data_IF_008336277005
#
_entry.id   IF_008336277005
#
_cell.length_a   1.000
_cell.length_b   1.000
_cell.length_c   1.000
_cell.angle_alpha   90.00
_cell.angle_beta   90.00
_cell.angle_gamma   90.00
#
_symmetry.space_group_name_H-M   'P 1'
#
loop_
_entity.id
_entity.type
_entity.pdbx_description
1 polymer ?
#
# COMPACT_ATOMS: atom_id res chain seq x y z
N UNK A 1 -18.04 29.75 -2.55
CA UNK A 1 -17.64 30.55 -2.66
C UNK A 1 -16.38 30.48 -1.80
N UNK A 2 -16.63 29.49 -0.58
CA UNK A 2 -15.70 29.24 0.57
C UNK A 2 -14.32 28.03 -0.36
N UNK A 3 -14.77 27.59 -1.24
CA UNK A 3 -13.23 26.77 -1.72
C UNK A 3 -12.57 26.92 -2.73
N UNK A 4 -12.52 29.03 -3.00
CA UNK A 4 -11.73 28.94 -4.28
C UNK A 4 -9.99 30.03 -3.27
N UNK A 5 -9.90 30.28 -1.60
CA UNK A 5 -9.57 30.84 -1.55
C UNK A 5 -7.59 30.44 -0.87
N UNK A 6 -7.91 28.98 -1.20
CA UNK A 6 -6.52 28.13 -0.63
C UNK A 6 -5.09 28.61 -1.86
N UNK A 7 -5.15 29.22 -2.64
CA UNK A 7 -4.08 29.36 -3.32
C UNK A 7 -3.85 30.28 -3.18
N UNK A 8 -3.66 31.80 -2.30
CA UNK A 8 -2.90 32.22 -1.99
C UNK A 8 -1.77 32.15 -1.01
N UNK A 9 -0.80 32.34 -0.99
CA UNK A 9 0.57 32.03 -0.28
C UNK A 9 0.23 31.61 0.53
N UNK A 10 0.02 30.07 1.30
CA UNK A 10 1.24 29.21 1.68
C UNK A 10 1.71 29.52 2.83
N UNK A 11 1.56 29.05 4.13
CA UNK A 11 2.57 28.33 4.83
C UNK A 11 2.62 28.94 6.07
N UNK A 12 3.66 30.04 5.90
CA UNK A 12 4.35 30.81 6.60
C UNK A 12 3.46 31.44 7.72
N UNK A 13 2.21 32.11 7.59
CA UNK A 13 1.42 33.39 7.85
C UNK A 13 0.77 32.39 8.41
N UNK A 14 0.17 31.08 8.18
CA UNK A 14 -1.20 30.85 8.54
C UNK A 14 -1.35 30.30 9.82
N UNK A 15 -2.50 30.32 10.73
CA UNK A 15 -2.16 29.77 12.31
C UNK A 15 -1.94 27.72 11.98
N UNK A 16 -1.60 27.65 13.22
CA UNK A 16 -0.98 25.43 12.85
C UNK A 16 -1.81 25.19 12.38
N UNK A 17 -3.55 25.49 12.85
CA UNK A 17 -4.39 24.14 12.62
C UNK A 17 -4.34 24.39 10.79
N UNK A 18 -4.66 25.78 10.72
CA UNK A 18 -5.16 25.92 8.66
C UNK A 18 -4.04 25.20 8.00
N UNK A 19 -2.54 25.22 8.91
CA UNK A 19 -1.70 24.51 7.62
C UNK A 19 -1.63 23.11 8.05
N UNK A 20 -1.97 22.48 9.24
CA UNK A 20 -2.40 21.03 9.30
C UNK A 20 -3.69 20.73 8.61
N UNK A 21 -4.73 21.35 8.39
CA UNK A 21 -5.27 20.90 7.20
C UNK A 21 -5.08 21.10 5.56
N UNK A 22 -4.57 21.45 5.48
CA UNK A 22 -3.87 22.18 3.96
C UNK A 22 -2.78 20.44 3.61
N UNK A 23 -1.60 20.65 5.11
CA UNK A 23 -0.93 19.43 4.76
C UNK A 23 -1.80 18.32 4.40
N UNK A 24 -2.76 17.71 5.50
CA UNK A 24 -3.55 16.72 5.27
C UNK A 24 -4.00 16.77 4.33
N UNK A 25 -4.48 17.56 3.06
CA UNK A 25 -4.86 17.24 1.73
C UNK A 25 -4.29 17.22 0.74
N UNK A 26 -2.82 17.24 1.29
CA UNK A 26 -1.65 17.35 -0.02
C UNK A 26 -0.95 15.93 0.36
N UNK A 27 -0.73 15.57 1.17
CA UNK A 27 -0.48 14.53 2.12
C UNK A 27 -0.71 13.38 3.00
N UNK A 28 -0.97 11.96 2.67
CA UNK A 28 -1.43 11.09 3.52
C UNK A 28 -0.80 9.74 3.33
N UNK A 29 0.05 10.51 4.42
CA UNK A 29 1.09 8.91 5.12
C UNK A 29 0.18 8.00 5.82
N UNK A 30 -1.16 8.20 6.38
CA UNK A 30 -1.79 7.15 7.19
C UNK A 30 -3.51 6.86 6.59
N UNK A 31 -3.89 7.22 5.61
CA UNK A 31 -5.03 6.84 4.64
C UNK A 31 -4.68 6.69 3.27
N UNK A 32 -5.25 5.80 2.84
CA UNK A 32 -5.43 5.40 1.46
C UNK A 32 -6.27 6.75 0.63
N UNK A 33 -5.50 7.27 -0.75
CA UNK A 33 -5.90 8.58 -1.07
C UNK A 33 -6.79 8.13 -2.09
N UNK A 34 -7.67 9.26 -1.92
CA UNK A 34 -9.54 9.29 -2.64
C UNK A 34 -9.41 9.97 -3.86
N UNK A 35 -8.75 11.21 -3.72
CA UNK A 35 -8.48 11.90 -5.34
C UNK A 35 -7.77 11.58 -5.97
N UNK A 36 -7.81 11.37 -7.41
CA UNK A 36 -7.04 11.70 -8.75
C UNK A 36 -5.63 12.02 -8.60
N UNK A 37 -5.75 13.74 -7.86
CA UNK A 37 -4.85 14.52 -7.63
C UNK A 37 -3.48 14.21 -6.78
N UNK A 38 -3.69 13.11 -5.91
CA UNK A 38 -2.50 12.31 -5.25
C UNK A 38 -1.80 11.53 -6.03
N UNK A 39 -2.63 10.88 -6.89
CA UNK A 39 -2.11 9.63 -7.09
C UNK A 39 -1.11 9.54 -7.91
N UNK A 40 -0.10 10.49 -7.64
CA UNK A 40 1.26 10.76 -9.13
C UNK A 40 1.95 9.64 -9.08
N UNK A 41 2.22 8.95 -10.56
CA UNK A 41 2.72 8.24 -11.39
C UNK A 41 1.54 6.82 -11.14
N UNK A 42 0.61 6.95 -10.80
CA UNK A 42 -0.26 6.23 -11.47
C UNK A 42 -1.44 6.25 -12.05
N UNK A 43 -1.25 7.40 -13.08
CA UNK A 43 -2.52 7.57 -14.08
C UNK A 43 -3.06 6.73 -15.00
N UNK A 44 -1.79 5.76 -15.54
CA UNK A 44 -2.27 4.72 -16.34
C UNK A 44 -2.50 3.61 -16.14
N UNK A 45 -2.64 3.19 -14.44
CA UNK A 45 -2.97 1.76 -13.68
C UNK A 45 -4.73 2.62 -13.74
N UNK A 46 -4.53 3.63 -12.98
CA UNK A 46 -6.08 4.33 -12.74
C UNK A 46 -6.79 4.31 -13.73
N UNK A 47 -6.72 5.13 -15.26
CA UNK A 47 -7.38 4.82 -16.39
C UNK A 47 -7.33 3.31 -16.89
N UNK A 48 -6.93 2.63 -16.87
CA UNK A 48 -6.81 1.05 -17.26
C UNK A 48 -7.79 0.12 -16.14
N UNK A 49 -8.38 1.03 -14.68
CA UNK A 49 -8.86 0.31 -13.83
C UNK A 49 -10.36 0.94 -14.02
N UNK A 50 -10.54 2.37 -14.93
CA UNK A 50 -11.51 3.01 -14.73
C UNK A 50 -11.63 2.59 -16.29
N UNK A 51 -11.42 1.94 -17.47
CA UNK A 51 -11.97 1.25 -19.16
C UNK A 51 -12.37 -0.04 -18.57
N UNK A 52 -11.50 -0.67 -17.75
CA UNK A 52 -11.89 -1.80 -17.38
C UNK A 52 -13.68 -2.17 -16.55
N UNK A 53 -13.58 -1.15 -15.93
CA UNK A 53 -15.02 -1.42 -15.22
C UNK A 53 -16.01 -0.80 -15.66
N UNK A 54 -15.82 0.14 -16.90
CA UNK A 54 -17.20 -0.13 -18.09
C UNK A 54 -17.30 -1.12 -18.81
N UNK A 55 -16.36 -2.30 -18.93
CA UNK A 55 -16.67 -3.22 -19.44
C UNK A 55 -17.81 -4.15 -18.47
N UNK A 56 -18.91 -4.20 -19.34
CA UNK A 56 -20.24 -5.10 -18.32
C UNK A 56 -19.81 -6.69 -17.67
N UNK A 57 -20.02 -6.93 -16.39
CA UNK A 57 -19.43 -8.38 -15.80
C UNK A 57 -17.62 -8.19 -15.78
N UNK A 58 -17.06 -7.14 -16.00
CA UNK A 58 -15.51 -6.83 -15.42
C UNK A 58 -14.87 -6.41 -14.39
N UNK A 59 -14.21 -7.18 -13.58
CA UNK A 59 -14.01 -6.68 -12.42
C UNK A 59 -12.43 -6.66 -12.10
N UNK A 60 -11.88 -6.27 -11.38
CA UNK A 60 -10.65 -5.45 -10.93
C UNK A 60 -9.64 -6.12 -9.69
N UNK A 61 -8.69 -7.05 -10.14
CA UNK A 61 -7.84 -7.54 -9.16
C UNK A 61 -6.37 -6.09 -9.58
N UNK A 62 -6.00 -5.43 -8.34
CA UNK A 62 -4.81 -4.68 -8.02
C UNK A 62 -3.51 -5.75 -7.30
N UNK A 63 -2.55 -5.94 -7.75
CA UNK A 63 -1.66 -6.86 -7.03
C UNK A 63 -0.41 -6.41 -6.86
N UNK A 64 0.32 -6.33 -5.78
CA UNK A 64 1.97 -6.04 -5.64
C UNK A 64 2.52 -5.79 -4.00
N UNK A 65 3.38 -5.18 -3.63
CA UNK A 65 4.37 -5.64 -2.59
C UNK A 65 3.23 -4.56 -1.30
N UNK A 66 3.31 -5.02 -0.34
CA UNK A 66 2.94 -4.07 0.60
C UNK A 66 3.54 -2.90 1.00
N UNK A 67 2.62 -1.30 0.87
CA UNK A 67 2.83 -0.65 1.09
C UNK A 67 3.46 0.43 -0.03
N UNK A 68 3.06 -0.17 -1.41
CA UNK A 68 3.36 0.56 -2.83
C UNK A 68 1.89 1.38 -3.66
N UNK A 69 1.05 1.34 -2.63
CA UNK A 69 -0.21 1.82 -2.77
C UNK A 69 -1.64 1.71 -3.31
N UNK A 70 -1.82 0.13 -3.26
CA UNK A 70 -3.01 -0.65 -3.97
C UNK A 70 -4.31 0.03 -2.99
N UNK A 71 -4.23 -0.15 -1.75
CA UNK A 71 -5.35 0.68 -1.34
C UNK A 71 -5.90 1.97 -1.68
N UNK A 72 -5.10 2.78 -2.13
CA UNK A 72 -4.99 4.12 -2.15
C UNK A 72 -5.48 4.33 -3.84
N UNK A 73 -5.01 3.27 -4.99
CA UNK A 73 -5.34 3.31 -5.89
C UNK A 73 -6.58 2.59 -6.02
N UNK A 74 -7.16 1.57 -5.04
CA UNK A 74 -8.53 1.16 -6.13
C UNK A 74 -9.58 1.84 -4.74
N UNK A 75 -9.57 2.36 -3.94
CA UNK A 75 -10.29 3.94 -3.42
C UNK A 75 -10.68 5.12 -4.27
N UNK A 76 -9.34 5.25 -4.90
CA UNK A 76 -9.63 6.27 -5.48
C UNK A 76 -10.38 5.97 -6.81
N UNK A 77 -9.79 4.68 -7.19
CA UNK A 77 -10.84 4.03 -8.73
C UNK A 77 -12.31 3.93 -8.10
N UNK A 78 -12.69 3.44 -7.01
CA UNK A 78 -13.92 3.05 -6.57
C UNK A 78 -14.43 4.21 -6.59
N UNK A 79 -14.23 5.49 -5.81
CA UNK A 79 -15.19 6.56 -5.78
C UNK A 79 -14.72 7.65 -6.87
N UNK A 80 -14.08 7.79 -8.17
CA UNK A 80 -14.13 8.19 -9.41
C UNK A 80 -15.13 7.17 -10.43
N UNK A 81 -15.69 6.23 -9.61
CA UNK A 81 -16.68 5.64 -10.56
C UNK A 81 -17.90 5.42 -9.72
N UNK A 82 -18.23 5.92 -8.91
CA UNK A 82 -19.24 6.34 -7.49
C UNK A 82 -19.98 7.30 -8.02
N UNK A 83 -21.71 7.85 -7.93
CA UNK A 83 -22.47 8.02 -8.20
C UNK A 83 -22.03 9.07 -6.90
N UNK A 84 -22.08 10.57 -7.08
CA UNK A 84 -22.40 11.58 -5.92
C UNK A 84 -23.65 11.15 -4.82
N UNK A 85 -24.56 10.13 -5.33
CA UNK A 85 -25.27 10.00 -4.50
C UNK A 85 -25.08 8.49 -3.71
N UNK A 86 -24.37 7.43 -4.35
CA UNK A 86 -23.74 6.64 -3.66
C UNK A 86 -22.23 5.93 -3.57
N UNK A 87 -21.51 6.16 -2.16
CA UNK A 87 -20.04 5.93 -1.93
C UNK A 87 -20.04 4.70 -2.25
N UNK A 88 -18.72 4.43 -2.59
CA UNK A 88 -17.94 2.44 -2.95
C UNK A 88 -18.23 2.02 -1.11
N UNK A 89 -18.30 1.04 -1.20
CA UNK A 89 -18.26 -0.12 0.01
C UNK A 89 -16.84 -0.67 0.23
N UNK A 90 -16.21 -0.06 0.92
CA UNK A 90 -15.23 -0.71 1.20
C UNK A 90 -15.06 -1.93 2.67
N UNK A 91 -14.50 -2.93 2.35
CA UNK A 91 -13.99 -3.73 3.26
C UNK A 91 -12.82 -3.89 3.14
N UNK A 92 -12.10 -4.37 4.66
CA UNK A 92 -10.73 -4.69 4.83
C UNK A 92 -11.26 -6.36 5.16
N UNK A 93 -9.71 -7.05 4.82
CA UNK A 93 -9.99 -8.79 5.25
C UNK A 93 -9.05 -8.87 6.03
N UNK A 94 -8.98 -9.40 6.95
CA UNK A 94 -8.38 -10.42 8.25
C UNK A 94 -8.32 -11.57 7.84
N UNK A 95 -7.60 -12.61 8.84
CA UNK A 95 -7.19 -14.04 8.99
C UNK A 95 -8.12 -14.57 9.36
N UNK A 96 -9.45 -13.80 10.27
CA UNK A 96 -10.71 -14.52 10.52
C UNK A 96 -11.53 -14.83 9.95
N UNK A 97 -11.55 -14.12 8.67
CA UNK A 97 -12.70 -13.59 7.59
C UNK A 97 -12.83 -14.72 6.99
N UNK A 98 -14.10 -15.29 6.27
CA UNK A 98 -14.26 -16.29 5.51
C UNK A 98 -15.03 -15.69 3.66
N UNK A 99 -15.35 -15.92 3.25
CA UNK A 99 -16.38 -15.71 2.31
C UNK A 99 -17.74 -15.29 2.85
N UNK A 100 -18.37 -15.83 3.12
CA UNK A 100 -19.33 -15.61 4.03
C UNK A 100 -19.81 -14.66 4.75
N UNK A 101 -18.67 -14.42 5.52
CA UNK A 101 -18.47 -13.13 6.67
C UNK A 101 -18.56 -11.87 5.69
N UNK A 102 -17.69 -11.65 4.84
CA UNK A 102 -17.39 -10.48 3.82
C UNK A 102 -18.56 -10.33 2.92
N UNK A 103 -19.52 -11.26 2.33
CA UNK A 103 -20.58 -10.71 2.16
C UNK A 103 -21.68 -10.39 2.94
N UNK A 104 -21.71 -10.71 4.01
CA UNK A 104 -22.62 -10.36 5.09
C UNK A 104 -21.95 -8.84 5.56
N UNK A 105 -20.69 -8.58 5.63
CA UNK A 105 -20.44 -7.76 6.07
C UNK A 105 -20.37 -6.08 4.71
N UNK A 106 -20.57 -6.53 3.39
CA UNK A 106 -21.26 -5.76 2.43
C UNK A 106 -22.89 -5.32 2.55
N UNK A 107 -23.59 -6.45 2.99
CA UNK A 107 -24.73 -6.65 2.85
C UNK A 107 -24.94 -5.20 4.53
N UNK A 108 -24.50 -5.56 5.46
CA UNK A 108 -25.09 -4.78 6.28
C UNK A 108 -24.29 -3.42 6.38
N UNK A 109 -23.02 -3.33 5.39
CA UNK A 109 -22.80 -1.93 5.05
C UNK A 109 -23.42 -1.45 3.99
N UNK A 110 -24.35 -1.70 3.27
CA UNK A 110 -25.29 -1.16 2.30
C UNK A 110 -26.76 -0.94 3.38
N UNK A 111 -27.13 -1.74 3.73
CA UNK A 111 -28.08 -1.34 4.33
C UNK A 111 -28.27 -0.43 5.39
N UNK A 112 -26.98 -0.13 6.25
CA UNK A 112 -26.73 0.55 7.28
C UNK A 112 -26.93 2.16 6.27
N UNK A 113 -26.49 2.36 5.18
CA UNK A 113 -26.45 3.35 4.08
C UNK A 113 -27.90 3.96 4.03
N UNK A 114 -28.67 3.36 3.95
CA UNK A 114 -30.26 3.26 3.43
C UNK A 114 -30.89 2.88 3.75
N UNK A 115 -31.85 3.94 4.60
CA UNK A 115 -32.83 3.69 5.55
C UNK A 115 -34.03 3.22 4.81
N UNK A 116 -34.49 3.44 3.29
CA UNK A 116 -35.38 2.93 2.19
C UNK A 116 -35.05 1.72 2.60
N UNK A 117 -33.79 1.20 2.24
CA UNK A 117 -33.87 -0.59 1.94
C UNK A 117 -33.74 -0.93 3.58
N UNK A 118 -33.51 -0.19 4.59
CA UNK A 118 -33.56 -0.74 6.02
C UNK A 118 -35.63 -0.60 6.08
N UNK A 119 -36.15 0.21 5.63
CA UNK A 119 -37.63 0.17 5.78
C UNK A 119 -38.31 -0.50 4.42
N UNK A 120 -37.89 -0.69 3.58
CA UNK A 120 -38.71 -1.77 2.87
C UNK A 120 -38.14 -2.90 3.32
N UNK A 121 -37.13 -3.11 3.99
CA UNK A 121 -37.12 -4.75 4.68
C UNK A 121 -37.89 -5.20 6.30
N UNK A 122 -38.16 -3.75 6.61
CA UNK A 122 -39.32 -3.81 8.35
C UNK A 122 -40.53 -3.23 7.81
N UNK A 123 -40.92 -2.50 6.38
CA UNK A 123 -42.27 -2.33 6.65
C UNK A 123 -42.62 -3.09 5.63
N UNK A 124 -42.64 -4.07 4.84
CA UNK A 124 -43.11 -5.76 4.17
C UNK A 124 -43.46 -5.95 5.03
N UNK A 125 -44.19 -5.97 6.00
CA UNK A 125 -44.94 -7.14 6.94
C UNK A 125 -45.90 -8.25 6.18
N UNK A 126 -45.44 -8.41 4.91
CA UNK A 126 -45.53 -9.58 4.05
C UNK A 126 -45.14 -9.88 2.78
N UNK A 127 -43.95 -10.72 3.40
CA UNK A 127 -42.90 -11.29 2.65
C UNK A 127 -41.68 -10.77 2.10
N UNK A 128 -41.23 -9.86 2.52
CA UNK A 128 -39.53 -10.27 1.99
C UNK A 128 -39.16 -11.02 3.05
N UNK A 129 -39.21 -12.44 2.76
CA UNK A 129 -38.54 -13.65 3.64
C UNK A 129 -37.23 -13.88 3.16
N UNK A 130 -36.43 -13.46 3.96
CA UNK A 130 -34.90 -13.49 3.70
C UNK A 130 -34.34 -15.45 3.38
N UNK A 131 -35.48 -15.89 3.79
CA UNK A 131 -35.68 -17.89 3.89
C UNK A 131 -35.51 -18.03 2.27
N UNK A 132 -36.13 -16.90 1.13
CA UNK A 132 -35.70 -17.23 -0.04
C UNK A 132 -35.21 -16.88 -0.43
N UNK A 133 -34.23 -16.03 0.04
CA UNK A 133 -32.84 -15.94 -0.46
C UNK A 133 -32.04 -16.89 -0.11
N UNK A 134 -31.74 -17.07 1.18
CA UNK A 134 -30.69 -18.26 1.43
C UNK A 134 -31.60 -19.92 1.59
N UNK A 135 -32.49 -20.08 0.95
CA UNK A 135 -33.57 -21.87 1.31
C UNK A 135 -33.46 -21.76 2.30
N UNK A 136 -33.48 -21.34 3.65
CA UNK A 136 -33.65 -21.47 5.08
C UNK A 136 -35.44 -21.08 5.21
N UNK A 137 -35.98 -22.46 4.98
CA UNK A 137 -37.77 -22.00 5.73
C UNK A 137 -37.44 -21.49 7.02
N UNK A 138 -38.07 -20.34 6.93
CA UNK A 138 -38.19 -19.42 8.19
C UNK A 138 -36.88 -18.50 8.79
N UNK A 139 -36.42 -17.49 7.91
CA UNK A 139 -35.41 -16.78 9.18
C UNK A 139 -36.20 -16.13 9.77
N UNK A 140 -36.50 -16.68 11.66
CA UNK A 140 -37.18 -15.51 12.25
C UNK A 140 -36.61 -14.19 11.90
N UNK A 141 -37.24 -13.11 11.43
CA UNK A 141 -36.58 -11.37 11.64
C UNK A 141 -36.60 -11.40 13.44
N UNK A 142 -35.71 -11.95 14.49
CA UNK A 142 -35.60 -11.11 15.51
C UNK A 142 -34.73 -10.72 15.16
N UNK A 143 -34.40 -9.45 14.90
CA UNK A 143 -33.35 -7.79 14.93
C UNK A 143 -32.56 -8.25 13.25
N UNK A 144 -32.70 -7.05 12.59
CA UNK A 144 -32.52 -6.31 11.49
C UNK A 144 -31.01 -6.85 11.29
N UNK A 145 -29.98 -8.24 11.36
CA UNK A 145 -28.90 -8.51 10.96
C UNK A 145 -28.92 -9.71 9.85
N UNK A 146 -27.94 -9.28 8.65
CA UNK A 146 -27.86 -10.07 7.65
C UNK A 146 -27.87 -11.47 7.47
N UNK A 147 -28.63 -12.02 7.23
CA UNK A 147 -28.13 -13.70 7.01
C UNK A 147 -26.64 -13.74 6.19
N UNK A 148 -25.82 -14.69 6.54
CA UNK A 148 -24.62 -15.38 5.99
C UNK A 148 -25.21 -15.94 5.25
N UNK A 149 -24.70 -15.92 4.01
CA UNK A 149 -25.00 -16.23 2.93
C UNK A 149 -24.06 -18.21 2.72
N UNK A 150 -25.06 -19.01 2.69
CA UNK A 150 -24.60 -20.23 3.10
C UNK A 150 -24.48 -21.32 1.63
N UNK A 151 -24.41 -20.46 0.58
CA UNK A 151 -24.00 -20.89 -0.46
C UNK A 151 -23.61 -19.78 -1.94
N UNK A 152 -22.31 -20.09 -2.40
CA UNK A 152 -22.18 -18.69 -3.67
C UNK A 152 -23.22 -18.52 -4.19
N UNK A 153 -24.49 -19.03 -4.50
CA UNK A 153 -25.49 -18.55 -5.24
C UNK A 153 -26.71 -17.71 -4.49
N UNK A 154 -26.41 -18.24 -3.11
CA UNK A 154 -26.94 -17.32 -2.41
C UNK A 154 -26.36 -15.89 -2.28
N UNK A 155 -24.77 -15.76 -2.47
CA UNK A 155 -24.80 -14.69 -2.21
C UNK A 155 -24.44 -13.89 -3.09
N UNK A 156 -24.89 -14.09 -4.33
CA UNK A 156 -24.95 -13.88 -5.57
C UNK A 156 -26.49 -13.19 -5.80
N UNK A 157 -27.06 -13.80 -4.98
CA UNK A 157 -28.89 -13.35 -5.24
C UNK A 157 -29.03 -12.07 -4.01
N UNK A 158 -27.93 -11.79 -3.29
CA UNK A 158 -27.98 -11.01 -2.40
C UNK A 158 -27.74 -9.64 -2.63
N UNK A 159 -26.41 -9.89 -3.56
CA UNK A 159 -25.79 -8.70 -4.30
C UNK A 159 -26.80 -8.03 -5.69
N UNK A 160 -27.34 -8.96 -6.06
CA UNK A 160 -28.33 -8.54 -7.33
C UNK A 160 -29.01 -7.59 -6.32
N UNK A 161 -29.92 -8.62 -5.43
CA UNK A 161 -31.00 -7.58 -4.66
C UNK A 161 -30.36 -5.97 -4.27
N UNK A 162 -29.45 -6.50 -3.71
CA UNK A 162 -29.01 -4.75 -3.32
C UNK A 162 -28.39 -4.24 -4.52
N UNK A 163 -28.19 -3.95 -5.89
CA UNK A 163 -27.92 -3.24 -7.08
C UNK A 163 -29.02 -3.32 -7.33
N UNK A 164 -30.40 -3.82 -7.22
CA UNK A 164 -31.82 -3.30 -7.48
C UNK A 164 -32.35 -2.39 -6.88
N UNK A 165 -31.72 -1.92 -5.68
CA UNK A 165 -32.37 -1.11 -4.55
C UNK A 165 -31.37 0.17 -3.97
N UNK A 166 -29.86 -0.09 -4.26
CA UNK A 166 -28.99 0.72 -3.73
C UNK A 166 -28.85 1.72 -4.83
N UNK A 167 -28.57 1.20 -6.46
CA UNK A 167 -27.74 1.83 -7.03
C UNK A 167 -27.56 0.73 -8.81
N UNK A 168 -27.44 1.13 -9.82
CA UNK A 168 -26.91 0.11 -10.89
C UNK A 168 -25.68 0.31 -10.80
N UNK A 169 -24.78 1.01 -9.47
CA UNK A 169 -23.45 1.19 -9.98
C UNK A 169 -22.84 0.79 -8.66
N UNK A 170 -23.11 -0.34 -7.61
CA UNK A 170 -22.62 -0.63 -6.73
C UNK A 170 -21.03 -1.21 -6.58
N UNK A 171 -20.22 -0.09 -5.91
CA UNK A 171 -18.68 -0.46 -6.33
C UNK A 171 -18.07 -1.57 -4.47
N UNK A 172 -17.56 -2.14 -5.30
CA UNK A 172 -16.98 -2.80 -3.71
C UNK A 172 -15.53 -2.75 -3.80
N UNK A 173 -15.11 -2.46 -3.09
CA UNK A 173 -13.59 -2.76 -2.73
C UNK A 173 -13.30 -3.90 -1.40
N UNK A 174 -12.46 -4.77 -2.06
CA UNK A 174 -12.26 -5.97 -0.70
C UNK A 174 -10.64 -5.62 -0.63
N UNK A 175 -10.11 -4.87 -0.04
CA UNK A 175 -8.58 -4.89 0.42
C UNK A 175 -7.97 -5.47 1.02
N UNK A 176 -6.86 -5.65 1.32
CA UNK A 176 -6.08 -6.99 2.14
C UNK A 176 -6.54 -8.50 2.10
N UNK A 177 -7.05 -8.36 0.59
CA UNK A 177 -7.57 -10.30 0.38
C UNK A 177 -6.25 -10.69 0.66
N UNK A 178 -4.96 -10.83 0.41
CA UNK A 178 -3.86 -11.99 0.86
C UNK A 178 -4.51 -12.08 2.24
N UNK A 179 -4.95 -11.48 3.27
CA UNK A 179 -5.37 -11.86 4.71
C UNK A 179 -6.21 -13.12 4.76
N UNK A 180 -7.05 -13.52 4.21
CA UNK A 180 -7.61 -14.85 3.61
C UNK A 180 -6.52 -15.94 3.16
N UNK A 181 -6.09 -16.41 3.98
CA UNK A 181 -5.29 -17.75 3.88
C UNK A 181 -5.84 -18.87 3.41
N UNK A 182 -7.12 -19.19 3.24
CA UNK A 182 -7.51 -20.45 3.09
C UNK A 182 -7.88 -20.15 1.99
N UNK A 183 -7.57 -21.05 1.09
CA UNK A 183 -7.62 -21.56 -0.60
C UNK A 183 -9.53 -21.74 -0.93
N UNK A 184 -9.39 -22.45 -0.18
CA UNK A 184 -11.13 -22.99 -0.02
C UNK A 184 -12.39 -21.57 -0.03
N UNK A 185 -11.48 -20.51 0.55
CA UNK A 185 -12.72 -19.68 0.67
C UNK A 185 -12.19 -18.06 -0.49
N UNK A 186 -10.68 -18.87 -0.93
CA UNK A 186 -10.20 -17.82 -1.94
C UNK A 186 -10.40 -17.92 -3.74
N UNK A 187 -11.11 -19.89 -3.88
CA UNK A 187 -12.20 -20.25 -4.88
C UNK A 187 -13.44 -19.73 -4.60
N UNK A 188 -14.18 -20.04 -3.52
CA UNK A 188 -15.07 -19.15 -3.37
C UNK A 188 -15.31 -17.72 -3.67
N UNK A 189 -14.69 -16.77 -4.00
CA UNK A 189 -14.56 -15.42 -4.44
C UNK A 189 -14.25 -15.78 -6.03
N UNK A 190 -13.60 -16.50 -6.25
CA UNK A 190 -13.50 -17.11 -7.95
C UNK A 190 -14.64 -17.03 -8.42
N UNK A 191 -15.61 -18.33 -7.80
CA UNK A 191 -16.70 -18.65 -8.23
C UNK A 191 -17.51 -17.61 -8.13
N UNK A 192 -17.99 -16.48 -6.81
CA UNK A 192 -18.91 -15.50 -6.71
C UNK A 192 -18.78 -14.36 -8.15
N UNK A 193 -17.81 -13.84 -8.07
CA UNK A 193 -17.24 -13.10 -9.27
C UNK A 193 -18.02 -13.84 -10.91
N UNK A 194 -17.45 -14.66 -10.80
CA UNK A 194 -17.76 -15.93 -12.49
C UNK A 194 -19.46 -15.51 -12.10
N UNK A 195 -19.97 -16.47 -11.27
CA UNK A 195 -21.20 -16.31 -11.25
C UNK A 195 -21.93 -14.55 -11.34
N UNK A 196 -21.27 -13.61 -10.74
CA UNK A 196 -22.07 -12.26 -10.99
C UNK A 196 -22.03 -11.69 -12.67
N UNK A 197 -20.93 -12.29 -13.07
CA UNK A 197 -20.73 -11.80 -14.48
C UNK A 197 -21.13 -12.34 -15.57
N UNK A 198 -21.64 -14.08 -15.38
CA UNK A 198 -22.02 -14.81 -16.03
C UNK A 198 -23.86 -14.58 -16.29
N UNK A 199 -24.49 -13.66 -14.39
CA UNK A 199 -25.59 -13.39 -14.75
C UNK A 199 -25.74 -11.79 -14.78
N UNK A 200 -24.81 -10.89 -15.61
CA UNK A 200 -24.84 -9.73 -15.94
C UNK A 200 -25.55 -8.60 -14.44
N UNK A 201 -24.95 -9.28 -12.92
CA UNK A 201 -25.01 -8.57 -11.65
C UNK A 201 -24.35 -7.04 -12.23
N UNK A 202 -25.10 -5.67 -12.18
CA UNK A 202 -24.53 -5.03 -12.15
C UNK A 202 -23.81 -3.94 -10.90
N UNK A 203 -22.95 -5.61 -10.66
CA UNK A 203 -22.03 -4.74 -9.24
C UNK A 203 -20.51 -5.44 -9.80
N UNK A 204 -19.34 -4.14 -9.31
CA UNK A 204 -17.94 -3.66 -9.68
C UNK A 204 -17.34 -4.32 -8.42
N UNK A 205 -16.08 -5.11 -8.45
CA UNK A 205 -15.68 -5.12 -7.32
C UNK A 205 -14.12 -4.87 -7.74
N UNK A 206 -13.51 -4.32 -6.71
CA UNK A 206 -12.09 -4.52 -7.30
C UNK A 206 -11.14 -4.76 -5.50
N UNK A 207 -10.52 -5.87 -6.42
CA UNK A 207 -9.88 -6.57 -4.59
C UNK A 207 -8.29 -6.43 -4.46
N UNK A 208 -7.55 -6.01 -3.67
CA UNK A 208 -6.22 -5.85 -3.21
C UNK A 208 -5.62 -6.83 -2.71
N UNK A 209 -4.25 -7.34 -3.14
CA UNK A 209 -3.75 -8.12 -2.23
C UNK A 209 -2.32 -8.33 -2.79
N UNK A 210 -1.29 -9.74 -2.41
CA UNK A 210 -0.07 -9.66 -3.18
C UNK A 210 -0.59 -10.38 -4.22
N UNK A 211 0.88 -10.82 -4.86
CA UNK A 211 0.55 -11.28 -6.13
C UNK A 211 0.15 -13.09 -5.87
N UNK A 212 1.23 -13.67 -5.42
CA UNK A 212 0.44 -14.99 -4.81
C UNK A 212 -0.83 -15.21 -4.69
N UNK A 213 -1.54 -14.39 -4.49
CA UNK A 213 -3.50 -14.30 -3.95
C UNK A 213 -3.63 -14.07 -5.17
N UNK A 214 -3.63 -13.74 -6.64
CA UNK A 214 -4.00 -13.58 -7.68
C UNK A 214 -3.51 -15.06 -8.17
N UNK A 215 -3.03 -15.65 -8.11
CA UNK A 215 -1.90 -16.38 -8.98
C UNK A 215 -3.39 -17.43 -8.54
N UNK A 216 -3.75 -17.74 -7.20
CA UNK A 216 -4.44 -18.66 -6.46
C UNK A 216 -5.60 -18.05 -7.36
N UNK A 217 -6.28 -17.36 -7.07
CA UNK A 217 -7.62 -16.61 -7.91
C UNK A 217 -7.77 -17.29 -9.13
N UNK A 218 -6.67 -17.17 -10.09
CA UNK A 218 -6.70 -17.28 -11.32
C UNK A 218 -5.67 -18.71 -11.98
N UNK A 219 -5.93 -19.61 -11.14
CA UNK A 219 -5.50 -20.54 -10.94
C UNK A 219 -6.64 -21.55 -10.55
N UNK A 220 -7.55 -21.44 -9.91
CA UNK A 220 -8.93 -21.82 -9.57
C UNK A 220 -9.84 -22.28 -10.68
N UNK A 221 -9.86 -21.68 -11.74
CA UNK A 221 -10.48 -22.04 -13.12
C UNK A 221 -9.79 -20.76 -14.22
N UNK A 222 -9.97 -22.12 -15.52
CA UNK A 222 -9.20 -21.56 -16.42
C UNK A 222 -9.40 -20.97 -17.32
N UNK A 223 -10.58 -20.24 -16.70
CA UNK A 223 -11.63 -19.10 -17.26
C UNK A 223 -11.87 -18.07 -16.51
N UNK A 224 -10.90 -17.81 -15.33
CA UNK A 224 -11.15 -16.74 -14.43
C UNK A 224 -10.39 -15.59 -15.35
N UNK A 225 -9.49 -15.39 -15.93
CA UNK A 225 -8.79 -14.12 -16.87
C UNK A 225 -9.55 -13.35 -17.36
N UNK A 226 -10.90 -13.99 -18.01
CA UNK A 226 -11.95 -12.96 -18.23
C UNK A 226 -13.00 -12.05 -17.87
N UNK A 227 -12.66 -12.47 -16.58
CA UNK A 227 -13.64 -11.69 -15.72
C UNK A 227 -12.57 -10.33 -15.22
N UNK A 228 -11.34 -10.65 -14.81
CA UNK A 228 -10.57 -10.09 -14.13
C UNK A 228 -9.85 -9.02 -15.30
N UNK A 229 -9.62 -7.84 -14.86
CA UNK A 229 -8.57 -7.29 -15.05
C UNK A 229 -7.56 -6.87 -14.08
N UNK A 230 -5.97 -7.74 -14.56
CA UNK A 230 -5.08 -7.58 -13.20
C UNK A 230 -4.18 -6.41 -13.49
N UNK A 231 -4.10 -5.61 -12.22
CA UNK A 231 -3.25 -4.63 -12.37
C UNK A 231 -1.50 -4.93 -11.71
N UNK A 232 -0.94 -4.89 -11.84
CA UNK A 232 0.25 -5.03 -11.63
C UNK A 232 1.16 -3.56 -11.05
N UNK A 233 0.85 -3.41 -9.56
CA UNK A 233 1.64 -2.30 -8.80
C UNK A 233 2.91 -2.33 -8.60
N UNK A 234 3.95 -2.43 -9.32
CA UNK A 234 5.13 -2.31 -8.59
C UNK A 234 5.46 -0.45 -7.61
N UNK A 235 6.64 -0.99 -7.17
CA UNK A 235 7.53 0.51 -6.47
C UNK A 235 7.19 1.81 -7.73
N UNK A 236 6.72 3.09 -7.13
CA UNK A 236 6.76 4.08 -7.51
C UNK A 236 8.14 4.66 -8.04
N UNK A 237 8.48 4.88 -9.99
CA UNK A 237 9.47 5.34 -10.30
C UNK A 237 9.84 6.89 -9.61
N UNK A 238 11.07 7.08 -9.90
CA UNK A 238 11.80 8.48 -9.06
C UNK A 238 10.84 9.79 -9.45
N UNK A 239 10.28 10.53 -10.93
CA UNK A 239 9.62 11.19 -11.26
C UNK A 239 8.44 11.01 -10.34
N UNK A 240 7.29 10.20 -10.10
CA UNK A 240 6.47 9.82 -9.29
C UNK A 240 6.73 10.18 -7.60
N UNK A 241 7.79 10.34 -7.58
CA UNK A 241 7.99 10.33 -5.88
C UNK A 241 8.59 11.84 -6.01
N UNK A 242 9.35 12.41 -6.47
CA UNK A 242 9.51 13.59 -6.36
C UNK A 242 8.64 14.43 -7.06
N UNK A 243 7.44 14.39 -7.99
CA UNK A 243 6.44 15.06 -8.06
C UNK A 243 5.47 15.14 -6.70
N UNK A 244 5.01 14.56 -5.68
CA UNK A 244 4.34 14.00 -5.14
C UNK A 244 5.21 15.29 -3.48
N UNK A 245 6.65 14.82 -3.23
CA UNK A 245 7.26 16.21 -2.76
C UNK A 245 7.40 17.50 -3.11
N UNK A 246 7.46 17.85 -4.64
CA UNK A 246 7.50 18.81 -5.01
C UNK A 246 5.83 19.80 -5.48
N UNK A 247 4.92 18.76 -5.29
CA UNK A 247 3.83 19.48 -5.87
C UNK A 247 3.13 19.60 -4.49
N UNK A 248 3.85 18.64 -3.18
CA UNK A 248 2.99 19.34 -1.87
C UNK A 248 3.41 20.72 -1.33
N UNK A 249 5.20 20.55 -1.55
CA UNK A 249 5.75 21.92 -0.91
C UNK A 249 5.02 23.03 -1.80
N UNK A 250 5.09 23.09 -3.10
CA UNK A 250 4.49 24.03 -3.91
C UNK A 250 3.01 24.75 -3.47
N UNK A 251 2.29 23.49 -3.23
CA UNK A 251 0.54 23.78 -2.49
C UNK A 251 0.87 24.29 -1.16
N UNK A 252 2.24 23.63 -0.57
CA UNK A 252 2.04 24.64 0.59
C UNK A 252 3.09 25.84 1.14
N UNK A 253 3.34 26.57 -0.54
CA UNK A 253 4.64 26.99 -0.94
C UNK A 253 5.73 27.40 0.16
N UNK A 254 6.22 26.17 -0.19
CA UNK A 254 7.59 25.28 0.59
C UNK A 254 8.57 25.93 -0.24
N UNK A 255 9.91 26.19 -0.08
CA UNK A 255 10.47 26.21 -1.05
C UNK A 255 11.59 25.15 -0.92
N UNK A 256 11.29 24.44 -1.72
CA UNK A 256 12.20 22.83 -1.09
C UNK A 256 13.34 22.91 -2.28
N UNK A 257 14.89 22.52 -2.21
CA UNK A 257 15.32 22.05 -3.32
C UNK A 257 15.24 20.77 -3.72
N UNK A 258 16.02 20.34 -5.13
CA UNK A 258 15.93 19.30 -5.92
C UNK A 258 16.32 18.43 -5.25
N UNK A 259 18.20 18.87 -4.32
CA UNK A 259 18.94 17.82 -3.93
C UNK A 259 18.23 16.91 -2.94
N UNK A 260 17.30 18.08 -1.66
CA UNK A 260 16.42 17.29 -0.55
C UNK A 260 15.08 16.48 -1.69
N UNK A 261 14.31 17.20 -2.47
CA UNK A 261 13.31 16.15 -2.99
C UNK A 261 14.28 14.40 -3.54
N UNK A 262 15.53 14.78 -4.20
CA UNK A 262 16.05 13.42 -4.34
C UNK A 262 16.37 12.84 -3.37
N UNK A 263 16.36 13.34 -2.07
CA UNK A 263 16.83 12.69 -0.92
C UNK A 263 16.04 11.94 -0.80
N UNK A 264 14.94 12.81 -0.63
CA UNK A 264 13.26 12.21 -0.03
C UNK A 264 12.96 10.61 -1.00
N UNK A 265 12.88 11.00 -2.52
CA UNK A 265 12.77 9.95 -3.05
C UNK A 265 13.39 8.94 -2.71
N UNK A 266 14.82 8.88 -2.92
CA UNK A 266 16.47 7.73 -2.56
C UNK A 266 15.67 7.18 -1.57
N UNK A 267 15.53 7.61 0.03
CA UNK A 267 14.96 6.83 1.27
C UNK A 267 14.19 6.04 0.96
N UNK A 268 12.97 6.81 0.27
CA UNK A 268 11.51 6.15 0.58
C UNK A 268 11.28 4.49 -0.40
N UNK A 269 12.64 4.59 -1.39
CA UNK A 269 12.83 3.39 -1.81
C UNK A 269 11.67 3.33 -3.07
N UNK A 270 11.05 3.75 -3.59
CA UNK A 270 9.60 3.80 -4.00
C UNK A 270 8.40 3.76 -3.44
N UNK A 271 8.45 3.39 -2.11
CA UNK A 271 7.45 3.38 -1.41
C UNK A 271 6.75 4.46 -1.19
N UNK A 272 5.42 4.74 -1.40
CA UNK A 272 4.47 6.00 -1.44
C UNK A 272 4.39 7.03 0.27
N UNK A 273 4.20 6.06 0.97
CA UNK A 273 3.81 5.80 2.51
C UNK A 273 5.25 6.51 3.09
N UNK A 274 6.63 6.45 2.78
CA UNK A 274 7.77 6.94 3.15
C UNK A 274 7.68 8.34 2.52
N UNK A 275 7.48 8.58 1.20
CA UNK A 275 7.45 9.77 0.71
C UNK A 275 6.74 10.89 1.46
N UNK A 276 5.35 10.50 1.81
CA UNK A 276 4.12 10.97 2.34
C UNK A 276 4.36 11.46 3.92
N UNK A 277 5.04 10.47 4.41
CA UNK A 277 5.69 10.76 6.34
C UNK A 277 6.76 11.37 5.91
N UNK A 278 8.06 11.17 5.03
CA UNK A 278 9.21 11.82 5.37
C UNK A 278 8.69 13.72 4.93
N UNK A 279 7.95 14.10 4.03
CA UNK A 279 7.84 15.28 3.39
C UNK A 279 6.80 15.57 4.90
N UNK A 280 5.53 15.15 5.22
CA UNK A 280 4.73 15.62 6.63
C UNK A 280 5.81 15.96 7.25
N UNK A 281 6.38 15.18 7.97
CA UNK A 281 7.71 16.00 8.76
C UNK A 281 8.66 17.06 8.86
N UNK A 282 9.28 16.91 7.19
CA UNK A 282 9.93 17.95 6.90
C UNK A 282 8.99 19.35 7.10
N UNK A 283 7.87 19.06 6.26
CA UNK A 283 7.09 20.67 5.93
C UNK A 283 6.37 21.25 7.55
N UNK A 284 6.23 20.15 8.80
CA UNK A 284 5.74 20.45 9.98
C UNK A 284 7.59 21.02 10.54
N UNK A 285 8.99 21.07 9.87
CA UNK A 285 9.75 21.31 10.85
C UNK A 285 10.15 22.67 9.77
N UNK A 286 9.54 23.16 8.64
CA UNK A 286 10.26 24.02 8.24
C UNK A 286 8.91 25.30 8.90
N UNK A 287 7.45 24.63 8.97
CA UNK A 287 6.09 25.61 9.27
C UNK A 287 6.85 26.32 10.88
N UNK A 288 7.12 25.27 11.91
CA UNK A 288 7.50 25.40 13.11
C UNK A 288 9.27 26.52 12.97
N UNK A 289 9.77 26.23 11.95
CA UNK A 289 11.04 27.26 12.27
C UNK A 289 10.76 28.72 11.61
N UNK A 290 9.54 28.85 11.14
CA UNK A 290 9.36 30.43 10.91
C UNK A 290 10.05 30.88 9.84
N UNK A 291 10.62 30.14 8.61
CA UNK A 291 12.39 30.66 8.22
C UNK A 291 11.76 31.13 6.65
N UNK A 292 10.29 31.23 6.40
CA UNK A 292 10.12 31.96 5.34
C UNK A 292 9.60 31.06 4.06
N UNK A 293 9.23 29.37 4.83
CA UNK A 293 9.52 28.55 4.07
C UNK A 293 10.34 27.77 3.42
N UNK A 294 11.24 28.18 3.90
CA UNK A 294 12.76 27.31 2.76
C UNK A 294 13.48 26.15 3.76
N UNK A 295 13.20 25.51 3.02
CA UNK A 295 14.34 23.91 3.54
C UNK A 295 15.52 24.43 3.66
N UNK A 296 16.10 23.47 4.81
CA UNK A 296 17.55 23.44 5.35
C UNK A 296 17.95 22.26 5.12
N UNK A 297 19.61 22.07 5.55
CA UNK A 297 19.55 20.52 6.07
C UNK A 297 19.59 20.14 7.44
N UNK A 298 19.59 21.06 8.43
CA UNK A 298 19.04 20.86 9.89
C UNK A 298 17.75 20.89 9.96
N UNK A 299 16.62 21.28 8.75
CA UNK A 299 15.73 20.15 9.05
C UNK A 299 15.13 19.42 8.54
N UNK A 300 15.73 19.08 7.61
CA UNK A 300 15.88 17.88 6.60
C UNK A 300 16.57 16.46 7.55
N UNK A 301 17.55 17.05 8.35
CA UNK A 301 17.99 15.93 9.36
C UNK A 301 16.82 15.87 10.61
N UNK A 302 16.69 16.97 11.51
CA UNK A 302 15.17 16.74 12.26
C UNK A 302 14.46 15.87 11.49
N UNK A 303 13.62 16.17 10.44
CA UNK A 303 12.83 15.68 9.96
C UNK A 303 12.91 13.84 10.00
N UNK A 304 14.24 14.05 9.30
CA UNK A 304 14.51 12.33 9.11
C UNK A 304 14.59 11.47 10.44
N UNK A 305 14.69 12.83 11.36
CA UNK A 305 14.62 11.77 12.75
C UNK A 305 13.25 11.56 13.31
N UNK A 306 12.32 12.08 13.16
CA UNK A 306 11.17 12.22 13.83
C UNK A 306 10.42 11.35 12.62
N UNK A 307 10.68 11.22 11.87
CA UNK A 307 10.03 9.85 10.76
C UNK A 307 10.38 8.31 10.94
N UNK A 308 11.79 8.85 11.39
CA UNK A 308 12.26 7.04 11.96
C UNK A 308 11.60 7.06 13.89
N UNK A 309 11.21 7.89 14.20
CA UNK A 309 10.69 7.79 15.33
C UNK A 309 8.77 7.27 15.22
N UNK A 310 8.53 8.24 14.30
CA UNK A 310 6.95 8.00 14.26
C UNK A 310 6.58 6.78 13.47
N UNK A 311 7.35 5.91 12.81
CA UNK A 311 7.53 4.96 11.99
C UNK A 311 7.21 3.62 12.65
N UNK A 312 5.89 3.06 12.15
CA UNK A 312 4.68 2.14 12.46
C UNK A 312 5.78 0.73 13.24
N UNK A 313 5.25 0.47 14.35
CA UNK A 313 5.89 -0.68 15.13
C UNK A 313 6.15 -1.54 14.05
N UNK A 314 5.12 -2.31 13.20
CA UNK A 314 5.24 -3.22 11.94
C UNK A 314 6.20 -3.18 11.14
N UNK A 315 7.10 -2.18 10.71
CA UNK A 315 8.11 -1.78 10.00
C UNK A 315 9.68 -1.63 10.98
N UNK A 316 9.50 -1.15 12.02
CA UNK A 316 10.90 -1.10 12.88
C UNK A 316 11.38 -2.17 13.60
N UNK A 317 9.83 -2.91 14.29
CA UNK A 317 10.02 -3.78 15.02
C UNK A 317 11.45 -5.49 14.64
N UNK A 318 11.40 -6.05 13.42
CA UNK A 318 11.92 -6.39 12.91
C UNK A 318 13.23 -5.99 12.91
N UNK A 319 13.79 -4.48 12.47
CA UNK A 319 14.81 -3.97 12.48
C UNK A 319 15.46 -3.60 13.40
N UNK A 320 14.56 -3.32 14.66
CA UNK A 320 15.36 -2.94 16.22
C UNK A 320 15.57 -4.57 16.60
N UNK A 321 14.72 -5.36 16.41
CA UNK A 321 14.78 -7.32 16.89
C UNK A 321 16.27 -7.71 16.15
N UNK A 322 16.39 -7.66 15.17
CA UNK A 322 17.45 -7.64 14.55
C UNK A 322 18.97 -6.80 14.54
N UNK A 323 18.99 -5.34 14.90
CA UNK A 323 19.76 -4.88 15.55
C UNK A 323 20.39 -5.35 17.10
N UNK A 324 19.58 -5.32 18.03
CA UNK A 324 19.61 -5.28 19.18
C UNK A 324 20.74 -6.57 19.99
N UNK A 325 21.50 -6.19 19.58
CA UNK A 325 22.84 -7.01 19.72
C UNK A 325 23.67 -5.65 20.25
N UNK A 326 24.66 -6.77 21.43
CA UNK A 326 26.30 -5.93 21.66
C UNK A 326 27.22 -5.31 20.08
N UNK A 327 27.03 -5.83 19.26
CA UNK A 327 27.36 -5.09 18.16
C UNK A 327 26.39 -4.18 17.09
N UNK A 328 26.85 -3.54 16.22
CA UNK A 328 25.91 -3.01 15.59
C UNK A 328 26.28 -3.55 13.75
N UNK A 329 27.47 -4.71 13.85
CA UNK A 329 27.12 -5.56 12.73
C UNK A 329 26.09 -5.53 11.82
N UNK A 330 25.43 -6.11 12.62
CA UNK A 330 23.78 -6.59 12.04
C UNK A 330 23.00 -5.17 11.11
N UNK A 331 23.52 -4.02 11.68
CA UNK A 331 22.55 -2.80 11.36
C UNK A 331 23.57 -2.06 10.01
N UNK A 332 24.68 -2.27 10.01
CA UNK A 332 25.91 -1.92 8.80
C UNK A 332 25.30 -2.87 7.99
N UNK A 333 25.53 -4.34 7.96
CA UNK A 333 24.54 -5.41 7.02
C UNK A 333 23.55 -5.14 6.53
N UNK A 334 22.37 -4.60 7.16
CA UNK A 334 21.37 -4.46 6.63
C UNK A 334 21.00 -2.87 5.94
N UNK A 335 22.07 -2.54 6.46
CA UNK A 335 22.05 -1.20 5.21
C UNK A 335 22.90 -1.69 4.07
N UNK A 336 23.79 -2.55 4.10
CA UNK A 336 24.12 -2.99 2.70
C UNK A 336 23.12 -3.74 1.93
N UNK A 337 22.53 -4.73 2.42
CA UNK A 337 21.57 -5.08 1.68
C UNK A 337 20.47 -4.32 0.89
N UNK A 338 20.32 -3.17 1.64
CA UNK A 338 19.08 -1.95 1.47
C UNK A 338 19.99 -0.91 0.26
N UNK A 339 21.42 -1.24 0.01
CA UNK A 339 22.26 -0.15 -0.88
C UNK A 339 21.62 -1.35 -1.97
N UNK A 340 21.59 0.50 -3.67
CA UNK A 340 21.21 0.22 -4.54
C UNK A 340 20.07 -0.46 -5.00
N UNK A 341 19.65 -0.18 -5.80
CA UNK A 341 17.74 0.01 -6.17
C UNK A 341 17.29 -1.46 -6.46
N UNK A 342 17.90 -2.78 -6.25
CA UNK A 342 17.40 -3.70 -6.42
C UNK A 342 16.93 -4.68 -5.07
N UNK A 343 15.77 -5.32 -5.50
CA UNK A 343 15.29 -6.00 -4.51
C UNK A 343 15.69 -6.99 -3.41
N UNK A 344 16.23 -7.61 -4.34
CA UNK A 344 17.23 -8.70 -4.18
C UNK A 344 18.84 -8.85 -4.46
N UNK A 345 19.44 -9.07 -4.06
CA UNK A 345 20.83 -9.31 -4.29
C UNK A 345 22.18 -10.23 -3.60
N UNK A 346 23.20 -10.47 -4.91
CA UNK A 346 23.99 -11.15 -4.63
C UNK A 346 24.71 -10.89 -2.89
N UNK A 347 25.09 -12.33 -2.17
CA UNK A 347 26.05 -12.12 -0.81
C UNK A 347 27.05 -11.46 -1.43
N UNK A 348 27.87 -11.64 -2.46
CA UNK A 348 29.30 -11.32 -3.14
C UNK A 348 28.68 -9.56 -3.00
N UNK A 349 27.79 -9.32 -3.49
CA UNK A 349 27.42 -7.58 -3.68
C UNK A 349 27.20 -6.93 -3.04
N UNK A 350 26.31 -7.05 -1.63
CA UNK A 350 25.98 -7.31 -0.16
C UNK A 350 27.46 -6.90 0.70
N UNK A 351 28.38 -8.30 0.88
CA UNK A 351 29.81 -7.91 1.11
C UNK A 351 30.73 -6.62 0.74
N UNK A 352 30.07 -6.54 -0.87
CA UNK A 352 31.18 -5.27 -1.32
C UNK A 352 30.53 -3.76 -1.05
N UNK A 353 29.13 -3.34 -0.74
CA UNK A 353 28.38 -2.58 0.06
C UNK A 353 28.94 -2.70 1.64
N UNK A 354 29.26 -3.69 1.83
CA UNK A 354 28.81 -3.82 3.13
C UNK A 354 30.71 -2.93 3.81
N UNK A 355 31.67 -3.48 3.05
CA UNK A 355 32.95 -3.29 2.72
C UNK A 355 33.28 -1.57 2.67
N UNK A 356 32.59 -1.20 1.68
CA UNK A 356 32.64 0.18 1.46
C UNK A 356 31.81 1.17 2.67
N UNK A 357 30.84 0.68 3.40
CA UNK A 357 30.18 1.36 4.01
C UNK A 357 30.72 1.17 5.74
N UNK A 358 31.64 0.22 6.32
CA UNK A 358 32.32 0.20 7.10
C UNK A 358 33.41 1.09 6.97
N UNK A 359 34.55 0.86 5.54
CA UNK A 359 35.17 1.91 5.51
C UNK A 359 35.17 3.11 5.65
N UNK A 360 33.73 3.71 4.86
CA UNK A 360 33.28 5.17 5.05
C UNK A 360 33.15 5.33 6.42
N UNK A 361 33.03 4.31 7.22
CA UNK A 361 33.03 4.88 8.68
C UNK A 361 33.82 4.55 9.75
N UNK A 362 34.86 4.13 8.92
CA UNK A 362 36.47 3.90 9.71
C UNK A 362 36.60 2.47 10.56
N UNK A 363 35.23 1.81 10.42
CA UNK A 363 35.37 0.96 11.00
C UNK A 363 35.98 -0.38 10.90
N UNK A 364 36.51 -1.48 11.52
CA UNK A 364 36.76 -2.66 11.07
C UNK A 364 35.97 -3.46 10.93
N UNK A 365 36.04 -3.87 9.18
CA UNK A 365 34.74 -5.06 8.56
C UNK A 365 35.20 -6.36 9.23
N UNK A 366 33.98 -6.87 9.28
CA UNK A 366 33.82 -8.20 9.35
C UNK A 366 34.38 -9.52 8.47
N UNK A 367 35.28 -10.47 8.56
CA UNK A 367 35.79 -11.52 7.03
C UNK A 367 34.48 -12.14 6.94
N UNK A 368 34.85 -12.59 5.77
CA UNK A 368 33.54 -13.18 4.75
C UNK A 368 33.00 -14.22 5.46
N UNK A 369 33.41 -14.92 6.48
CA UNK A 369 32.67 -16.52 6.94
C UNK A 369 31.89 -15.49 8.05
N UNK A 370 32.19 -14.88 8.97
CA UNK A 370 31.53 -14.06 9.93
C UNK A 370 29.85 -13.30 9.29
N UNK A 371 30.90 -12.81 8.72
CA UNK A 371 29.79 -11.90 7.63
C UNK A 371 28.48 -13.21 6.98
N UNK A 372 29.02 -13.67 6.31
CA UNK A 372 27.79 -14.80 6.06
C UNK A 372 27.50 -15.38 7.05
N UNK A 373 27.48 -15.62 8.51
CA UNK A 373 27.03 -16.49 9.48
C UNK A 373 26.42 -15.17 10.15
N UNK A 374 26.42 -14.14 10.29
CA UNK A 374 25.13 -12.98 10.59
C UNK A 374 24.51 -12.94 9.26
N UNK A 375 24.33 -13.16 8.30
CA UNK A 375 23.22 -12.50 6.75
C UNK A 375 22.64 -13.99 7.23
N UNK A 376 23.12 -14.85 7.63
CA UNK A 376 22.43 -16.48 7.99
C UNK A 376 21.66 -15.97 9.47
N UNK A 377 22.06 -15.42 10.21
CA UNK A 377 21.32 -15.03 11.58
C UNK A 377 20.34 -14.31 11.11
N UNK A 378 19.96 -13.57 10.57
CA UNK A 378 18.63 -12.70 10.65
C UNK A 378 17.68 -13.40 9.22
N UNK A 379 18.05 -14.29 8.77
CA UNK A 379 16.55 -15.01 8.56
C UNK A 379 16.29 -15.67 9.30
N UNK A 380 16.26 -15.50 10.72
CA UNK A 380 15.98 -16.59 11.87
C UNK A 380 14.84 -15.71 12.81
N UNK A 381 13.68 -16.33 13.39
CA UNK A 381 13.18 -15.71 14.34
C UNK A 381 14.03 -15.17 15.08
N UNK A 382 14.86 -15.13 15.97
CA UNK A 382 15.94 -14.79 16.89
C UNK A 382 15.95 -13.22 15.99
N UNK A 383 15.75 -13.00 14.96
CA UNK A 383 16.38 -11.59 14.50
C UNK A 383 15.05 -10.89 13.80
N UNK A 384 13.93 -11.64 14.01
CA UNK A 384 12.77 -11.06 13.20
C UNK A 384 12.34 -11.43 11.85
N UNK A 385 13.10 -12.44 11.11
CA UNK A 385 12.85 -13.14 9.98
C UNK A 385 13.12 -11.76 9.08
N UNK A 386 13.70 -10.62 9.09
CA UNK A 386 13.85 -9.75 8.74
C UNK A 386 14.32 -9.72 7.01
N UNK A 387 15.33 -10.82 7.14
CA UNK A 387 15.84 -11.60 5.76
C UNK A 387 15.13 -12.16 5.34
N UNK A 388 14.92 -12.69 3.42
CA UNK A 388 14.57 -14.10 2.97
C UNK A 388 15.49 -14.33 1.96
N UNK A 389 15.38 -15.69 1.49
CA UNK A 389 16.50 -16.61 0.66
C UNK A 389 15.88 -16.81 -0.54
N UNK A 390 15.52 -16.97 -1.25
CA UNK A 390 14.46 -17.85 -2.71
C UNK A 390 15.62 -18.27 -3.61
N UNK A 391 16.86 -18.19 -3.51
CA UNK A 391 17.81 -19.11 -4.17
C UNK A 391 19.40 -18.88 -3.61
N UNK A 392 20.14 -19.78 -3.35
CA UNK A 392 21.12 -19.99 -2.89
C UNK A 392 22.54 -18.72 -3.23
N UNK A 393 22.89 -18.21 -2.35
CA UNK A 393 23.13 -16.99 -2.43
C UNK A 393 22.60 -15.84 -2.89
N UNK A 394 21.59 -15.83 -2.44
CA UNK A 394 20.70 -14.59 -2.97
C UNK A 394 19.53 -14.17 -1.49
N UNK A 395 19.60 -12.72 -1.49
CA UNK A 395 18.73 -12.50 0.34
C UNK A 395 18.49 -11.23 -0.55
N UNK A 396 16.95 -10.82 0.57
CA UNK A 396 16.00 -9.83 0.09
C UNK A 396 15.15 -9.42 1.41
N UNK A 397 14.69 -8.53 1.83
CA UNK A 397 14.12 -8.32 3.03
C UNK A 397 13.18 -9.25 1.96
N UNK A 398 12.32 -9.48 3.91
CA UNK A 398 11.38 -10.75 3.95
C UNK A 398 10.29 -9.68 3.45
N UNK A 399 9.83 -8.50 3.82
CA UNK A 399 8.87 -7.65 3.79
C UNK A 399 9.53 -6.05 3.09
N UNK A 400 9.37 -5.86 1.74
CA UNK A 400 10.01 -5.29 0.85
C UNK A 400 10.02 -3.88 1.27
N UNK A 401 8.89 -3.47 1.86
CA UNK A 401 8.63 -2.40 2.80
C UNK A 401 9.64 -1.52 3.96
N UNK A 402 10.03 -2.78 4.64
CA UNK A 402 11.51 -2.42 5.43
C UNK A 402 12.73 -1.97 4.83
N UNK A 403 12.93 -1.85 3.67
CA UNK A 403 13.80 -1.48 2.98
C UNK A 403 13.82 -0.15 3.04
N UNK A 404 13.03 0.58 2.95
CA UNK A 404 13.02 2.08 3.04
C UNK A 404 13.20 2.26 4.59
N UNK A 405 12.71 1.67 5.28
CA UNK A 405 12.80 2.53 6.86
C UNK A 405 14.82 1.71 6.76
N UNK A 406 14.96 0.96 6.86
CA UNK A 406 16.51 0.77 6.87
C UNK A 406 17.41 1.98 6.03
N UNK A 407 16.73 2.28 5.13
CA UNK A 407 17.24 3.45 4.51
C UNK A 407 17.09 4.45 5.11
N UNK A 408 16.09 5.15 5.62
CA UNK A 408 15.64 6.17 6.57
C UNK A 408 16.85 6.07 7.64
N UNK A 409 16.94 5.01 8.42
CA UNK A 409 18.23 4.64 9.45
C UNK A 409 19.22 4.86 9.13
N UNK A 410 19.51 4.51 7.81
CA UNK A 410 21.07 5.12 7.48
C UNK A 410 21.11 6.34 7.09
N UNK A 411 20.11 7.35 6.22
CA UNK A 411 20.28 8.64 6.68
C UNK A 411 20.50 9.18 7.79
N UNK A 412 19.42 8.74 8.57
CA UNK A 412 19.75 9.20 10.12
C UNK A 412 21.08 8.87 11.13
N UNK A 413 21.74 7.96 10.37
CA UNK A 413 22.86 7.58 10.66
C UNK A 413 24.22 7.98 9.97
N UNK A 414 23.98 9.28 9.27
CA UNK A 414 24.37 10.39 8.27
C UNK A 414 25.13 9.16 7.28
N UNK A 415 24.85 7.90 6.77
CA UNK A 415 25.43 6.52 6.06
C UNK A 415 24.96 6.79 5.03
N UNK A 416 25.78 7.20 3.47
CA UNK A 416 25.46 7.64 2.55
C UNK A 416 24.92 6.18 1.63
N UNK A 417 24.14 5.55 1.30
CA UNK A 417 23.55 4.41 0.63
C UNK A 417 23.98 4.77 -0.84
N UNK A 418 24.19 4.05 -1.69
CA UNK A 418 24.38 3.98 -3.31
C UNK A 418 22.59 4.17 -4.29
N UNK A 419 22.51 4.69 -4.76
CA UNK A 419 21.20 4.81 -5.87
C UNK A 419 22.50 4.49 -6.90
N UNK A 420 22.55 3.03 -7.75
CA UNK A 420 22.30 2.58 -8.55
C UNK A 420 21.40 3.02 -9.30
N UNK A 421 21.54 3.75 -10.68
CA UNK A 421 20.34 4.35 -11.66
C UNK A 421 20.00 2.97 -12.54
N UNK A 422 18.72 2.50 -12.61
CA UNK A 422 18.02 1.37 -13.00
C UNK A 422 19.03 1.19 -14.43
N UNK A 423 19.00 2.12 -15.09
CA UNK A 423 20.02 2.00 -16.46
C UNK A 423 21.37 2.14 -16.42
N UNK A 424 21.64 2.28 -15.30
CA UNK A 424 23.51 2.10 -15.13
C UNK A 424 23.80 0.98 -15.22
N UNK A 425 23.99 0.53 -16.58
CA UNK A 425 25.00 -0.41 -17.08
C UNK A 425 25.95 -0.78 -15.67
N UNK A 426 26.07 -2.05 -15.32
CA UNK A 426 26.85 -2.74 -14.21
C UNK A 426 28.46 -2.15 -14.86
N UNK A 427 29.13 -1.71 -14.12
CA UNK A 427 30.81 -1.84 -14.23
C UNK A 427 31.21 -3.33 -13.86
N UNK A 428 30.96 -4.12 -14.91
CA UNK A 428 31.43 -5.65 -14.94
C UNK A 428 32.61 -5.19 -15.61
N UNK A 429 33.49 -6.15 -14.58
CA UNK A 429 35.35 -5.92 -14.49
C UNK A 429 36.16 -5.57 -14.06
N UNK A 430 36.58 -5.12 -12.90
CA UNK A 430 38.14 -4.79 -13.10
C UNK A 430 38.87 -5.23 -14.04
N UNK A 431 39.85 -4.82 -14.60
CA UNK A 431 41.06 -4.81 -15.18
C UNK A 431 41.42 -2.96 -14.75
N UNK A 432 42.75 -3.31 -13.95
CA UNK A 432 43.91 -3.74 -13.94
C UNK A 432 45.19 -2.60 -13.96
N UNK A 433 45.97 -3.17 -12.68
CA UNK A 433 47.10 -2.16 -12.89
C UNK A 433 47.74 -1.81 -14.29
N UNK A 434 48.13 -0.32 -14.27
CA UNK A 434 49.21 -0.19 -15.28
C UNK A 434 49.36 1.07 -15.22
N UNK A 435 50.87 1.09 -14.60
CA UNK A 435 51.55 2.75 -13.80
C UNK A 435 52.83 1.60 -12.92
#
# INVERSE_FOLDING_TARGET
MADELWNLRAVVTQPEEDFGKALAHVLSPSRPLQSEEFLRGREEQLDGIRKALYAPGRHVFIHGFRGVGKSSLAQTAAYSLSSASCDPVILGCDNSNSFSSIIKDLFEEVISRSPLIEKTIREGGGGINLGWLTGAAKVSTQEGRAPEPSTINEAVRLVAFLCERYSDKLVVVIDEFDQIKDKVEQEHFANFIKQLSDKRVPARFIFCGIGETVEAIMSAHASADRYFHTVSLERLGWDGRIEIVVAAASSLGIEIDDTTAYRIAKISDGFPHYVHLISEKLFWQVFEAQNGGMVTGELFEAAMAKASDAMEMKLKAPFDLATRKYSNDNQYILYAVADGHELQRRSTDIFASYIRITAALNLEALDRSKFNTRMNSLKKTGAGEILSANRTGWYEFTEKVIRGYVRLRAEQASVQLEVDHPMARRRLGWQGSKG
#
